data_IF_589218655964
#
_entry.id   IF_589218655964
#
_cell.length_a   1.000
_cell.length_b   1.000
_cell.length_c   1.000
_cell.angle_alpha   90.00
_cell.angle_beta   90.00
_cell.angle_gamma   90.00
#
_symmetry.space_group_name_H-M   'P 1'
#
loop_
_entity.id
_entity.type
_entity.pdbx_description
1 polymer ?
#
# COMPACT_ATOMS: atom_id res chain seq x y z
N UNK A 1 2.64 69.59 -2.93
CA UNK A 1 3.66 69.19 -3.88
C UNK A 1 3.92 67.95 -3.80
N UNK A 2 3.28 66.95 -4.85
CA UNK A 2 3.70 65.49 -4.77
C UNK A 2 4.79 65.19 -5.65
N UNK A 3 5.33 64.39 -5.25
CA UNK A 3 6.63 64.17 -6.27
C UNK A 3 5.86 63.02 -7.38
N UNK A 4 6.49 63.58 -8.54
CA UNK A 4 6.22 62.64 -10.02
C UNK A 4 7.27 61.58 -9.81
N UNK A 5 6.93 60.37 -9.20
CA UNK A 5 7.78 59.55 -9.82
C UNK A 5 7.73 58.75 -11.27
N UNK A 6 8.63 59.13 -11.55
CA UNK A 6 8.81 58.90 -13.36
C UNK A 6 8.30 57.24 -13.44
N UNK A 7 7.72 57.24 -14.53
CA UNK A 7 6.89 55.75 -15.46
C UNK A 7 8.20 55.01 -15.28
N UNK A 8 9.27 55.18 -15.13
CA UNK A 8 10.60 54.05 -15.84
C UNK A 8 10.72 53.99 -14.53
N UNK A 9 10.95 54.74 -12.76
CA UNK A 9 10.89 53.81 -11.54
C UNK A 9 9.57 52.64 -11.74
N UNK A 10 8.32 53.10 -12.13
CA UNK A 10 7.45 52.02 -12.09
C UNK A 10 7.19 50.86 -12.59
N UNK A 11 8.29 50.90 -13.98
CA UNK A 11 8.38 49.74 -14.45
C UNK A 11 8.99 49.27 -14.78
N UNK A 12 10.57 49.43 -13.74
CA UNK A 12 11.62 48.74 -12.91
C UNK A 12 11.26 47.97 -11.52
N UNK A 13 10.70 48.67 -10.80
CA UNK A 13 9.95 47.95 -9.54
C UNK A 13 9.06 46.38 -9.92
N UNK A 14 7.81 46.94 -11.07
CA UNK A 14 6.87 45.70 -11.54
C UNK A 14 8.22 44.84 -12.11
N UNK A 15 8.99 45.25 -13.00
CA UNK A 15 9.73 43.86 -13.48
C UNK A 15 10.50 42.97 -12.29
N UNK A 16 10.76 43.98 -11.11
CA UNK A 16 11.67 43.35 -10.27
C UNK A 16 10.45 42.35 -8.89
N UNK A 17 9.63 42.52 -9.09
CA UNK A 17 8.24 41.94 -8.52
C UNK A 17 7.81 40.32 -9.32
N UNK A 18 7.84 40.68 -10.45
CA UNK A 18 7.72 39.59 -11.41
C UNK A 18 8.27 38.58 -11.63
N UNK A 19 10.13 38.81 -11.68
CA UNK A 19 10.98 37.95 -12.14
C UNK A 19 11.46 36.96 -11.05
N UNK A 20 11.29 36.71 -9.69
CA UNK A 20 11.69 36.30 -8.70
C UNK A 20 9.82 35.22 -8.41
N UNK A 21 8.95 35.83 -8.97
CA UNK A 21 7.46 35.01 -8.88
C UNK A 21 7.82 33.82 -10.19
N UNK A 22 8.26 34.37 -11.16
CA UNK A 22 8.13 33.53 -12.72
C UNK A 22 9.30 32.45 -12.21
N UNK A 23 10.27 32.80 -11.41
CA UNK A 23 11.55 31.76 -11.31
C UNK A 23 10.74 30.66 -10.18
N UNK A 24 10.11 30.87 -9.24
CA UNK A 24 9.47 30.05 -8.08
C UNK A 24 8.66 28.96 -9.09
N UNK A 25 7.74 29.19 -9.89
CA UNK A 25 7.25 28.40 -10.70
C UNK A 25 7.87 27.39 -11.77
N UNK A 26 8.97 28.33 -12.39
CA UNK A 26 9.79 27.01 -13.37
C UNK A 26 10.58 25.67 -12.24
N UNK A 27 10.70 25.88 -10.98
CA UNK A 27 10.82 24.86 -9.79
C UNK A 27 9.78 23.94 -9.29
N UNK A 28 8.24 24.49 -9.62
CA UNK A 28 7.88 23.59 -8.88
C UNK A 28 7.85 21.90 -10.57
N UNK A 29 9.04 21.04 -10.37
CA UNK A 29 8.66 20.04 -11.42
C UNK A 29 8.00 19.33 -10.99
N UNK A 30 7.22 18.83 -12.26
CA UNK A 30 5.30 17.93 -11.63
C UNK A 30 6.03 17.15 -10.28
N UNK A 31 5.38 17.16 -9.49
CA UNK A 31 5.06 16.35 -8.47
C UNK A 31 4.17 14.98 -9.41
N UNK A 32 5.63 14.24 -9.43
CA UNK A 32 5.39 12.77 -9.45
C UNK A 32 3.92 12.20 -8.79
N UNK A 33 2.71 12.52 -8.91
CA UNK A 33 1.65 11.85 -8.50
C UNK A 33 2.13 10.04 -8.65
N UNK A 34 2.23 9.22 -7.58
CA UNK A 34 2.69 7.53 -8.07
C UNK A 34 2.02 7.00 -8.62
N UNK A 35 2.31 7.03 -10.08
CA UNK A 35 1.11 6.62 -11.34
C UNK A 35 1.08 5.10 -10.85
N UNK A 36 0.22 4.89 -10.82
CA UNK A 36 -0.55 3.46 -10.99
C UNK A 36 -0.25 2.73 -12.09
N UNK A 37 1.25 2.65 -12.41
CA UNK A 37 1.58 2.18 -13.80
C UNK A 37 1.64 0.62 -13.43
N UNK A 38 1.24 -0.15 -15.12
CA UNK A 38 1.31 -1.79 -15.02
C UNK A 38 2.28 -2.26 -13.76
N UNK A 39 3.64 -1.84 -14.25
CA UNK A 39 4.39 -2.05 -13.60
C UNK A 39 4.22 -2.50 -11.81
N UNK A 40 3.97 -1.61 -11.11
CA UNK A 40 3.24 -1.41 -10.05
C UNK A 40 2.27 -2.35 -9.61
N UNK A 41 1.24 -2.18 -10.62
CA UNK A 41 -0.03 -3.31 -10.50
C UNK A 41 -0.05 -4.58 -10.68
N UNK A 42 1.36 -5.00 -11.57
CA UNK A 42 1.36 -6.27 -11.29
C UNK A 42 2.41 -7.15 -10.54
N UNK A 43 1.11 -8.09 -9.85
CA UNK A 43 2.30 -9.21 -8.54
C UNK A 43 2.70 -10.77 -8.69
N UNK A 44 3.13 -10.96 -8.19
CA UNK A 44 3.02 -12.65 -8.18
C UNK A 44 1.73 -13.01 -7.52
N UNK A 45 0.75 -14.05 -9.23
CA UNK A 45 -0.19 -14.59 -8.74
C UNK A 45 0.26 -16.02 -8.08
N UNK A 46 1.22 -16.78 -8.77
CA UNK A 46 1.35 -18.18 -7.55
C UNK A 46 2.79 -18.98 -7.52
N UNK A 47 2.86 -20.00 -7.31
CA UNK A 47 4.27 -20.42 -7.29
C UNK A 47 5.56 -20.67 -8.15
N UNK A 48 5.01 -20.44 -9.39
CA UNK A 48 5.41 -21.05 -10.58
C UNK A 48 6.00 -19.63 -11.58
N UNK A 49 6.12 -18.58 -11.17
CA UNK A 49 6.34 -17.28 -11.49
C UNK A 49 5.47 -16.83 -12.29
N UNK A 50 4.01 -16.89 -12.35
CA UNK A 50 3.19 -16.12 -12.89
C UNK A 50 2.74 -15.14 -12.27
N UNK A 51 2.44 -14.11 -13.37
CA UNK A 51 1.83 -13.00 -12.62
C UNK A 51 0.62 -11.88 -13.01
N UNK A 52 -0.44 -11.40 -12.26
CA UNK A 52 -1.49 -11.01 -12.33
C UNK A 52 -1.20 -9.29 -12.36
N UNK A 53 -1.88 -9.02 -12.92
CA UNK A 53 -1.93 -6.87 -12.71
C UNK A 53 -3.38 -6.50 -12.68
N UNK A 54 -3.52 -6.04 -11.65
CA UNK A 54 -4.69 -5.38 -11.07
C UNK A 54 -5.06 -4.17 -11.94
N UNK A 55 -6.61 -3.37 -12.04
CA UNK A 55 -6.28 -2.30 -12.25
C UNK A 55 -6.84 -1.96 -10.99
N UNK A 56 -6.89 0.17 -10.95
CA UNK A 56 -6.22 0.40 -9.73
C UNK A 56 -7.63 0.30 -9.05
N UNK A 57 -9.19 0.14 -9.89
CA UNK A 57 -10.16 -0.24 -9.02
C UNK A 57 -10.05 -1.22 -8.24
N UNK A 58 -9.50 -2.08 -8.41
CA UNK A 58 -9.47 -3.66 -8.07
C UNK A 58 -8.62 -3.36 -6.96
N UNK A 59 -7.46 -2.71 -6.91
CA UNK A 59 -6.46 -2.35 -5.72
C UNK A 59 -7.23 -1.51 -4.76
N UNK A 60 -8.56 -0.37 -5.18
CA UNK A 60 -9.23 0.35 -4.30
C UNK A 60 -10.16 -0.21 -3.82
N UNK A 61 -10.49 -1.19 -4.42
CA UNK A 61 -11.34 -2.21 -3.53
C UNK A 61 -10.91 -3.28 -2.74
N UNK A 62 -9.81 -4.00 -2.90
CA UNK A 62 -9.13 -4.78 -2.05
C UNK A 62 -8.48 -4.10 -0.66
N UNK A 63 -8.49 -2.67 -0.95
CA UNK A 63 -8.04 -1.81 -0.16
C UNK A 63 -9.04 -1.84 0.96
N UNK A 64 -9.76 -1.06 0.51
CA UNK A 64 -10.92 -1.07 1.06
C UNK A 64 -11.27 -2.21 2.08
N UNK A 65 -12.16 -3.79 1.38
CA UNK A 65 -12.07 -5.24 2.32
C UNK A 65 -10.62 -5.36 3.15
N UNK A 66 -9.93 -5.02 2.97
CA UNK A 66 -8.35 -5.00 3.68
C UNK A 66 -8.53 -4.57 5.29
N UNK A 67 -8.85 -3.03 4.92
CA UNK A 67 -9.20 -1.81 6.13
C UNK A 67 -10.17 -2.50 7.24
N UNK A 68 -11.35 -3.03 6.52
CA UNK A 68 -12.57 -3.40 6.90
C UNK A 68 -12.31 -4.33 7.83
N UNK A 69 -11.54 -5.95 7.19
CA UNK A 69 -11.53 -6.91 7.83
C UNK A 69 -10.23 -7.05 8.49
N UNK A 70 -9.14 -6.73 7.84
CA UNK A 70 -7.59 -6.71 8.55
C UNK A 70 -7.05 -5.87 9.32
N UNK A 71 -7.32 -4.33 9.18
CA UNK A 71 -7.03 -3.22 8.83
C UNK A 71 -6.82 -2.73 10.77
N UNK A 72 -7.49 -3.48 11.70
CA UNK A 72 -7.87 -3.41 13.20
C UNK A 72 -6.56 -3.62 13.40
N UNK A 73 -5.82 -5.26 13.18
CA UNK A 73 -4.74 -5.83 13.29
C UNK A 73 -3.32 -5.43 12.77
N UNK A 74 -3.82 -4.78 10.97
CA UNK A 74 -2.95 -4.87 9.88
C UNK A 74 -2.79 -3.44 9.30
N UNK A 75 -3.03 -2.62 10.73
CA UNK A 75 -2.83 -1.14 9.48
C UNK A 75 -1.56 -0.52 9.33
N UNK A 76 -1.52 -0.38 8.00
CA UNK A 76 -0.27 -0.10 7.23
C UNK A 76 0.37 -1.43 6.97
N UNK A 77 0.59 -2.13 7.17
CA UNK A 77 1.21 -3.45 6.72
C UNK A 77 2.17 -3.90 7.55
N UNK A 78 1.88 -3.36 8.66
CA UNK A 78 2.20 -4.09 10.24
C UNK A 78 1.32 -4.84 10.86
N UNK A 79 2.05 -5.80 12.22
CA UNK A 79 0.96 -6.94 12.75
C UNK A 79 0.90 -6.07 13.98
N UNK A 80 0.51 -5.69 14.58
CA UNK A 80 -0.02 -4.69 16.26
C UNK A 80 0.21 -5.88 17.28
N UNK A 81 -0.47 -7.24 17.13
CA UNK A 81 -0.16 -8.08 18.10
C UNK A 81 1.45 -9.07 18.09
N UNK A 82 1.90 -9.12 16.69
CA UNK A 82 3.72 -9.31 16.68
C UNK A 82 4.05 -8.72 15.83
N UNK A 83 5.14 -7.21 16.47
CA UNK A 83 5.72 -6.34 14.89
C UNK A 83 6.36 -7.33 14.30
N UNK A 84 7.72 -8.59 14.74
CA UNK A 84 8.29 -9.23 14.62
C UNK A 84 7.52 -10.07 12.63
N UNK A 85 6.19 -10.07 12.41
CA UNK A 85 5.42 -10.51 11.40
C UNK A 85 4.67 -9.60 11.05
N UNK A 86 5.41 -8.79 9.66
CA UNK A 86 4.61 -7.66 8.95
C UNK A 86 4.28 -8.47 7.78
N UNK A 87 3.33 -7.39 7.14
CA UNK A 87 2.64 -7.70 6.01
C UNK A 87 4.20 -7.14 4.27
N UNK A 88 5.32 -6.79 5.31
CA UNK A 88 6.09 -6.38 4.07
C UNK A 88 6.28 -7.18 3.16
N UNK A 89 7.19 -7.47 2.33
CA UNK A 89 7.57 -8.18 1.34
C UNK A 89 8.54 -9.11 1.58
N UNK A 90 9.73 -8.85 2.68
CA UNK A 90 10.39 -9.63 2.98
C UNK A 90 10.02 -10.85 4.61
N UNK A 91 9.34 -9.88 4.95
CA UNK A 91 8.16 -10.86 5.87
C UNK A 91 7.13 -12.15 5.04
N UNK A 92 6.82 -11.88 4.23
CA UNK A 92 6.09 -12.70 3.59
C UNK A 92 6.87 -14.09 2.63
N UNK A 93 7.57 -13.29 2.12
CA UNK A 93 8.70 -14.31 1.54
C UNK A 93 9.33 -15.49 2.29
N UNK A 94 9.53 -14.74 3.35
CA UNK A 94 10.40 -15.55 4.38
C UNK A 94 9.30 -16.75 5.37
N UNK A 95 8.09 -16.35 5.08
CA UNK A 95 7.04 -17.39 6.00
C UNK A 95 6.90 -18.74 5.40
N UNK A 96 6.77 -19.98 5.95
CA UNK A 96 6.83 -21.18 5.73
C UNK A 96 5.31 -21.75 5.56
N UNK A 97 4.95 -22.12 4.50
CA UNK A 97 5.74 -21.54 3.15
C UNK A 97 5.15 -20.26 3.00
N UNK A 98 5.78 -19.85 1.77
CA UNK A 98 5.69 -18.28 1.42
C UNK A 98 4.30 -17.68 1.57
N UNK A 99 4.01 -16.54 1.40
CA UNK A 99 2.90 -15.60 0.96
C UNK A 99 3.02 -14.61 0.42
N UNK A 100 4.11 -14.37 -0.55
CA UNK A 100 4.85 -13.69 -1.62
C UNK A 100 3.77 -13.88 -2.54
N UNK A 101 2.89 -14.21 -2.91
CA UNK A 101 1.74 -14.39 -4.07
C UNK A 101 0.26 -14.44 -3.44
N UNK A 102 -0.25 -13.73 -5.01
CA UNK A 102 -1.79 -14.04 -4.57
C UNK A 102 -2.43 -14.89 -4.16
N UNK A 103 -1.94 -16.23 -4.74
CA UNK A 103 -2.46 -17.46 -4.45
C UNK A 103 -2.59 -18.25 -3.21
N UNK A 104 -1.47 -17.70 -2.62
CA UNK A 104 -0.26 -18.10 -1.31
C UNK A 104 -1.16 -17.28 -0.18
N UNK A 105 -1.80 -16.23 -0.49
CA UNK A 105 -2.57 -14.94 0.42
C UNK A 105 -3.79 -15.02 0.56
N UNK A 106 -4.22 -15.99 -0.92
CA UNK A 106 -5.76 -16.29 -0.70
C UNK A 106 -5.70 -17.58 0.65
N UNK A 107 -4.94 -18.62 0.19
CA UNK A 107 -4.79 -19.50 1.04
C UNK A 107 -4.62 -19.30 2.09
N UNK A 108 -3.95 -18.44 2.70
CA UNK A 108 -3.11 -18.13 4.09
C UNK A 108 -4.53 -17.78 4.88
N UNK A 109 -5.52 -16.50 3.63
CA UNK A 109 -6.81 -16.14 4.35
C UNK A 109 -8.10 -16.83 4.43
N UNK A 110 -7.92 -18.24 3.58
CA UNK A 110 -8.65 -19.43 4.07
C UNK A 110 -8.45 -20.22 5.04
N UNK A 111 -7.21 -20.76 5.52
CA UNK A 111 -6.93 -21.59 6.69
C UNK A 111 -5.44 -21.24 6.37
N UNK A 112 -5.39 -20.28 7.76
CA UNK A 112 -4.49 -19.43 8.69
C UNK A 112 -3.12 -20.68 8.61
N UNK A 113 -1.73 -20.99 8.97
CA UNK A 113 -1.15 -21.64 9.78
C UNK A 113 -0.25 -20.73 10.64
N UNK A 114 0.85 -20.78 11.34
CA UNK A 114 1.52 -20.16 12.14
C UNK A 114 2.97 -19.62 11.11
N UNK A 115 4.02 -19.07 11.20
CA UNK A 115 4.83 -18.66 10.25
C UNK A 115 6.02 -19.14 10.20
N UNK A 116 5.70 -20.56 10.67
CA UNK A 116 6.80 -21.37 10.82
C UNK A 116 6.05 -22.84 9.59
N UNK A 117 4.76 -22.20 9.66
CA UNK A 117 3.59 -23.56 8.96
C UNK A 117 3.49 -24.97 9.61
N UNK A 118 3.92 -24.63 11.16
CA UNK A 118 3.89 -26.22 11.88
C UNK A 118 2.32 -26.28 12.29
N UNK A 119 1.72 -25.48 12.61
CA UNK A 119 0.12 -24.98 12.83
C UNK A 119 -0.58 -24.48 12.68
N UNK A 120 -2.37 -24.95 12.95
CA UNK A 120 -3.22 -24.13 12.23
C UNK A 120 -3.06 -22.79 13.36
N UNK A 121 -3.70 -21.84 13.14
CA UNK A 121 -3.67 -20.29 13.96
C UNK A 121 -5.39 -19.80 13.49
N UNK A 122 -6.17 -20.34 12.48
CA UNK A 122 -7.46 -20.36 12.68
C UNK A 122 -8.44 -19.64 14.30
N UNK A 123 -7.93 -20.36 15.09
CA UNK A 123 -8.45 -19.77 15.99
C UNK A 123 -8.37 -18.62 17.08
N UNK A 124 -7.13 -17.90 16.12
CA UNK A 124 -6.77 -16.41 17.05
C UNK A 124 -6.21 -15.58 15.81
N UNK A 125 -6.66 -16.01 14.67
CA UNK A 125 -6.41 -15.36 13.51
C UNK A 125 -7.83 -15.08 12.55
N UNK A 126 -8.26 -14.19 11.95
CA UNK A 126 -9.41 -13.99 11.00
C UNK A 126 -9.27 -15.03 10.06
N UNK A 127 -10.24 -16.05 9.07
CA UNK A 127 -10.14 -16.54 8.16
C UNK A 127 -11.25 -17.33 7.78
N UNK A 128 -11.30 -17.52 6.68
CA UNK A 128 -12.77 -17.99 6.50
C UNK A 128 -13.08 -19.73 6.86
N UNK A 129 -12.35 -20.22 7.54
CA UNK A 129 -12.13 -21.31 8.70
C UNK A 129 -12.94 -21.23 9.42
N UNK A 130 -12.32 -19.76 10.37
CA UNK A 130 -12.81 -19.37 11.57
C UNK A 130 -13.91 -18.02 11.31
N UNK A 131 -14.55 -18.06 10.58
CA UNK A 131 -15.93 -17.42 10.44
C UNK A 131 -16.97 -16.79 11.05
N UNK A 132 -17.28 -18.44 11.55
CA UNK A 132 -18.34 -18.48 12.95
C UNK A 132 -17.81 -17.31 14.09
N UNK A 133 -16.38 -17.53 14.30
CA UNK A 133 -16.44 -16.21 15.33
C UNK A 133 -15.59 -14.99 14.34
N UNK A 134 -15.48 -15.03 13.65
CA UNK A 134 -14.67 -13.66 13.14
C UNK A 134 -15.60 -13.40 11.96
N UNK A 135 -16.56 -12.64 12.32
CA UNK A 135 -17.81 -12.54 11.55
C UNK A 135 -17.89 -11.38 10.49
N UNK A 136 -16.39 -10.38 10.13
CA UNK A 136 -16.07 -9.93 9.33
C UNK A 136 -15.44 -10.79 7.89
N UNK A 137 -15.16 -12.22 8.12
CA UNK A 137 -14.61 -13.39 7.01
C UNK A 137 -15.91 -13.62 6.45
N UNK A 138 -16.76 -13.14 7.38
CA UNK A 138 -18.25 -14.45 6.62
C UNK A 138 -18.65 -14.94 5.31
N UNK A 139 -18.84 -13.32 4.80
CA UNK A 139 -19.33 -13.00 3.66
C UNK A 139 -18.38 -12.73 2.60
N UNK A 140 -17.02 -13.06 2.87
CA UNK A 140 -15.90 -12.67 1.89
C UNK A 140 -16.03 -14.02 0.73
N UNK A 141 -16.42 -13.68 -0.54
CA UNK A 141 -16.28 -14.35 -1.53
C UNK A 141 -14.25 -14.38 -1.85
N UNK A 142 -14.53 -15.50 -2.52
CA UNK A 142 -12.56 -15.85 -3.34
C UNK A 142 -12.02 -14.52 -4.37
N UNK A 143 -12.64 -14.17 -4.81
CA UNK A 143 -12.56 -12.72 -5.41
C UNK A 143 -12.16 -11.33 -4.53
N UNK A 144 -13.13 -11.19 -3.55
CA UNK A 144 -12.51 -10.23 -2.66
C UNK A 144 -11.30 -10.72 -1.64
N UNK A 145 -10.94 -12.07 -1.48
CA UNK A 145 -9.83 -12.13 -1.04
C UNK A 145 -8.65 -12.00 -1.88
N UNK A 146 -8.86 -12.47 -3.54
CA UNK A 146 -7.56 -12.25 -4.41
C UNK A 146 -7.86 -11.02 -4.42
N UNK A 147 -8.66 -9.22 -4.19
CA UNK A 147 -8.50 -8.09 -4.05
C UNK A 147 -7.11 -7.32 -3.10
N UNK A 148 -7.95 -8.47 -1.96
CA UNK A 148 -6.93 -8.05 -1.06
C UNK A 148 -5.85 -8.77 -0.96
N UNK A 149 -5.41 -9.70 -1.21
CA UNK A 149 -3.88 -10.13 -1.62
C UNK A 149 -3.19 -9.48 -2.35
N UNK A 150 -4.26 -8.95 -3.71
CA UNK A 150 -3.34 -7.89 -4.68
C UNK A 150 -2.91 -6.43 -3.76
N UNK A 151 -3.85 -6.04 -3.05
CA UNK A 151 -3.69 -4.85 -2.09
C UNK A 151 -2.11 -5.23 -1.18
N UNK A 152 -1.93 -5.70 -0.79
CA UNK A 152 -1.12 -6.46 0.37
C UNK A 152 0.05 -6.25 -1.05
N UNK A 153 0.10 -6.99 -1.75
CA UNK A 153 1.49 -7.39 -2.58
C UNK A 153 1.56 -5.56 -3.27
N UNK A 154 0.52 -4.82 -3.83
CA UNK A 154 1.37 -3.94 -4.60
C UNK A 154 1.43 -2.85 -3.03
N UNK A 155 0.78 -2.98 -1.86
CA UNK A 155 1.20 -1.94 -1.23
C UNK A 155 2.14 -1.27 -0.64
N UNK A 156 3.37 -2.43 -0.54
CA UNK A 156 4.69 -1.83 -0.84
C UNK A 156 5.46 -1.09 -1.67
N UNK A 157 4.60 -1.66 -2.96
CA UNK A 157 5.51 -0.70 -4.24
C UNK A 157 5.05 0.90 -4.59
N UNK A 158 4.11 1.20 -3.80
CA UNK A 158 3.15 2.31 -3.43
C UNK A 158 4.08 3.53 -2.33
N UNK A 159 3.96 2.62 -1.30
CA UNK A 159 4.01 3.80 0.29
C UNK A 159 5.69 2.96 0.72
N UNK A 160 6.28 2.24 -0.47
CA UNK A 160 7.54 1.76 0.44
C UNK A 160 7.63 1.80 1.71
N UNK A 161 8.77 2.15 2.20
CA UNK A 161 9.43 1.66 4.18
C UNK A 161 8.08 1.63 4.96
N UNK A 162 7.00 3.03 4.31
CA UNK A 162 6.00 3.61 4.94
C UNK A 162 4.97 2.04 5.12
N UNK A 163 5.10 1.09 4.45
CA UNK A 163 4.56 -0.26 4.30
C UNK A 163 5.14 -1.58 5.06
N UNK A 164 4.19 -1.52 6.22
CA UNK A 164 4.88 -2.75 6.99
C UNK A 164 6.16 -1.79 8.46
N UNK A 165 5.77 -0.79 8.48
CA UNK A 165 6.50 0.06 9.33
C UNK A 165 7.57 0.34 9.71
N UNK A 166 8.78 -0.50 8.68
CA UNK A 166 9.77 0.34 8.59
C UNK A 166 10.66 -0.79 10.00
N UNK A 167 11.12 -2.10 9.63
CA UNK A 167 11.54 -2.69 10.68
C UNK A 167 12.95 -2.18 10.90
N UNK A 168 12.96 -1.77 12.03
CA UNK A 168 14.41 -1.09 13.07
C UNK A 168 14.51 -2.92 13.50
N UNK A 169 15.73 -3.14 12.77
CA UNK A 169 16.86 -3.76 13.28
C UNK A 169 17.73 -2.94 14.33
N UNK A 170 17.47 -3.80 15.36
CA UNK A 170 18.48 -3.29 16.80
C UNK A 170 19.51 -4.53 16.61
#
# INVERSE_FOLDING_TARGET
>A
MAPILSSAVRAVTRLLLVLPLALLVCFAGPASAARWDAATLTVPAGPEGTSVTFSEKEIKSGRKLFNESCGSCHAGGITKTNQNVGLDPETLALATPPRDSVDALVDFMKDPTSYDGEYSIADVHPSLRSSDVFVKMRDLSDEDLRLMAGFILVAPKVQGSAWGGGKIYF
#
